data_IF_468351206670
#
_entry.id   IF_468351206670
#
_cell.length_a   1.000
_cell.length_b   1.000
_cell.length_c   1.000
_cell.angle_alpha   90.00
_cell.angle_beta   90.00
_cell.angle_gamma   90.00
#
_symmetry.space_group_name_H-M   'P 1'
#
loop_
_entity.id
_entity.type
_entity.pdbx_description
1 polymer ?
#
# COMPACT_ATOMS: atom_id res chain seq x y z
N UNK A 1 -88.95 -46.64 -48.33
CA UNK A 1 -88.62 -45.64 -49.20
C UNK A 1 -88.85 -44.20 -48.37
N UNK A 2 -87.80 -43.66 -47.44
CA UNK A 2 -87.81 -42.67 -46.82
C UNK A 2 -86.17 -42.07 -46.18
N UNK A 3 -84.97 -41.79 -47.25
CA UNK A 3 -84.91 -40.23 -46.75
C UNK A 3 -84.05 -39.98 -46.06
N UNK A 4 -82.73 -39.91 -45.27
CA UNK A 4 -82.01 -38.66 -45.56
C UNK A 4 -82.22 -37.30 -44.57
N UNK A 5 -81.08 -36.98 -43.94
CA UNK A 5 -80.67 -35.95 -43.47
C UNK A 5 -80.61 -35.84 -41.85
N UNK A 6 -79.41 -36.13 -40.92
CA UNK A 6 -79.56 -34.56 -39.83
C UNK A 6 -77.68 -35.07 -39.83
N UNK A 7 -76.64 -35.24 -40.62
CA UNK A 7 -75.29 -34.70 -40.17
C UNK A 7 -74.51 -33.66 -40.47
N UNK A 8 -74.02 -33.13 -39.67
CA UNK A 8 -73.32 -31.81 -39.45
C UNK A 8 -74.31 -30.19 -39.13
N UNK A 9 -74.03 -30.34 -37.75
CA UNK A 9 -73.52 -28.30 -37.29
C UNK A 9 -73.61 -28.34 -36.38
N UNK A 10 -72.29 -28.91 -35.95
CA UNK A 10 -71.60 -27.56 -34.98
C UNK A 10 -70.04 -27.83 -35.19
N UNK A 11 -69.63 -26.76 -36.36
CA UNK A 11 -68.43 -26.43 -36.39
C UNK A 11 -67.60 -25.40 -35.53
N UNK A 12 -68.52 -25.09 -34.65
CA UNK A 12 -68.46 -23.68 -33.35
C UNK A 12 -67.73 -24.09 -32.30
N UNK A 13 -68.41 -25.43 -32.01
CA UNK A 13 -67.94 -26.29 -30.81
C UNK A 13 -66.76 -26.38 -30.33
N UNK A 14 -66.10 -27.49 -31.70
CA UNK A 14 -64.83 -27.51 -31.83
C UNK A 14 -63.29 -26.51 -32.11
N UNK A 15 -64.33 -25.54 -32.08
CA UNK A 15 -62.81 -24.19 -32.83
C UNK A 15 -63.15 -23.52 -30.69
N UNK A 16 -64.07 -23.92 -30.23
CA UNK A 16 -63.56 -23.26 -28.62
C UNK A 16 -62.93 -24.48 -28.03
N UNK A 17 -63.37 -25.11 -28.53
CA UNK A 17 -62.51 -26.44 -27.50
C UNK A 17 -61.08 -26.30 -27.86
N UNK A 18 -60.77 -26.16 -29.20
CA UNK A 18 -59.42 -25.98 -29.36
C UNK A 18 -58.52 -24.88 -28.80
N UNK A 19 -59.29 -23.78 -28.56
CA UNK A 19 -59.25 -22.43 -27.67
C UNK A 19 -58.87 -22.55 -26.45
N UNK A 20 -59.59 -23.17 -25.88
CA UNK A 20 -59.34 -23.93 -24.17
C UNK A 20 -58.29 -24.35 -24.44
N UNK A 21 -58.11 -25.48 -24.90
CA UNK A 21 -56.96 -26.52 -25.10
C UNK A 21 -55.50 -25.77 -25.37
N UNK A 22 -55.71 -24.93 -26.03
CA UNK A 22 -54.63 -24.46 -26.40
C UNK A 22 -53.79 -23.52 -25.17
N UNK A 23 -55.34 -22.40 -24.47
CA UNK A 23 -55.35 -21.69 -23.15
C UNK A 23 -54.01 -22.35 -22.23
N UNK A 24 -55.25 -23.75 -21.74
CA UNK A 24 -54.78 -24.56 -20.59
C UNK A 24 -52.88 -25.26 -21.06
N UNK A 25 -52.52 -25.75 -22.51
CA UNK A 25 -51.79 -26.13 -22.74
C UNK A 25 -50.27 -24.74 -22.58
N UNK A 26 -50.74 -23.69 -22.87
CA UNK A 26 -49.95 -22.57 -21.81
C UNK A 26 -49.71 -22.40 -20.62
N UNK A 27 -50.69 -21.96 -20.51
CA UNK A 27 -50.92 -22.50 -18.82
C UNK A 27 -50.10 -23.47 -17.90
N UNK A 28 -50.22 -24.78 -18.94
CA UNK A 28 -49.10 -25.50 -18.03
C UNK A 28 -47.61 -25.61 -18.46
N UNK A 29 -47.38 -24.62 -19.66
CA UNK A 29 -46.02 -24.41 -20.08
C UNK A 29 -44.91 -22.93 -19.04
N UNK A 30 -46.61 -22.81 -18.07
CA UNK A 30 -45.49 -21.51 -17.75
C UNK A 30 -45.46 -21.46 -16.09
N UNK A 31 -45.53 -23.11 -15.68
CA UNK A 31 -45.25 -23.52 -14.27
C UNK A 31 -44.21 -24.36 -14.02
N UNK A 32 -43.26 -24.53 -15.27
CA UNK A 32 -41.87 -25.04 -15.06
C UNK A 32 -40.47 -23.74 -15.19
N UNK A 33 -40.60 -22.94 -13.87
CA UNK A 33 -39.71 -22.45 -13.38
C UNK A 33 -38.98 -22.49 -11.92
N UNK A 34 -39.18 -23.54 -11.41
CA UNK A 34 -39.29 -23.37 -9.94
C UNK A 34 -37.14 -23.56 -9.79
N UNK A 35 -36.63 -22.36 -9.38
CA UNK A 35 -35.17 -22.62 -9.38
C UNK A 35 -35.24 -23.64 -7.81
N UNK A 36 -34.66 -24.80 -7.63
CA UNK A 36 -35.03 -25.36 -6.16
C UNK A 36 -33.63 -24.65 -5.32
N UNK A 37 -34.35 -24.08 -4.26
CA UNK A 37 -33.36 -23.58 -3.55
C UNK A 37 -32.43 -24.48 -3.34
N UNK A 38 -31.67 -24.72 -2.95
CA UNK A 38 -30.40 -26.04 -2.30
C UNK A 38 -30.14 -25.06 -0.45
N UNK A 39 -30.49 -26.28 0.56
CA UNK A 39 -29.98 -26.00 1.77
C UNK A 39 -28.80 -26.61 2.15
N UNK A 40 -27.53 -26.35 2.83
CA UNK A 40 -26.61 -26.84 2.73
C UNK A 40 -26.54 -26.62 4.27
N UNK A 41 -25.87 -27.62 5.12
CA UNK A 41 -25.84 -27.62 6.45
C UNK A 41 -24.15 -28.93 7.06
N UNK A 42 -24.19 -28.07 8.34
CA UNK A 42 -22.59 -29.08 8.61
C UNK A 42 -22.37 -28.58 9.60
N UNK A 43 -20.82 -29.13 10.32
CA UNK A 43 -20.49 -28.95 11.45
C UNK A 43 -19.27 -28.27 11.24
N UNK A 44 -18.50 -27.40 11.85
CA UNK A 44 -16.94 -26.96 12.03
C UNK A 44 -16.92 -27.21 13.25
N UNK A 45 -15.79 -28.01 13.48
CA UNK A 45 -14.76 -28.32 15.29
C UNK A 45 -13.68 -28.44 14.73
N UNK A 46 -12.54 -28.08 16.47
CA UNK A 46 -11.45 -28.07 16.18
C UNK A 46 -10.92 -29.67 16.22
N UNK A 47 -9.38 -29.62 16.16
CA UNK A 47 -8.89 -31.30 16.37
C UNK A 47 -9.53 -31.95 17.55
N UNK A 48 -9.76 -31.22 18.74
CA UNK A 48 -10.31 -32.16 19.61
C UNK A 48 -11.31 -32.13 19.77
N UNK A 49 -11.96 -32.19 18.86
CA UNK A 49 -13.68 -32.34 18.21
C UNK A 49 -14.77 -31.39 19.10
N UNK A 50 -13.97 -29.98 19.71
CA UNK A 50 -14.51 -28.90 20.43
C UNK A 50 -15.54 -28.40 19.01
N UNK A 51 -16.58 -27.79 19.54
CA UNK A 51 -17.64 -27.18 18.34
C UNK A 51 -16.59 -25.29 18.29
N UNK A 52 -16.78 -24.96 16.80
CA UNK A 52 -16.12 -23.81 17.07
C UNK A 52 -17.42 -22.64 16.92
N UNK A 53 -17.49 -21.53 17.40
CA UNK A 53 -18.48 -20.69 16.76
C UNK A 53 -18.25 -19.78 16.71
N UNK A 54 -18.60 -19.41 15.70
CA UNK A 54 -18.50 -17.57 15.02
C UNK A 54 -17.16 -18.21 13.81
N UNK A 55 -17.17 -18.91 13.04
CA UNK A 55 -16.38 -19.63 11.57
C UNK A 55 -17.39 -19.19 10.71
N UNK A 56 -16.47 -18.69 9.41
CA UNK A 56 -17.19 -18.02 8.58
C UNK A 56 -17.43 -19.14 7.57
N UNK A 57 -18.47 -19.39 6.76
CA UNK A 57 -18.25 -20.64 5.79
C UNK A 57 -19.37 -19.54 4.61
N UNK A 58 -18.45 -19.36 3.87
CA UNK A 58 -18.83 -18.70 2.17
C UNK A 58 -18.41 -19.79 1.06
N UNK A 59 -19.10 -19.59 0.28
CA UNK A 59 -19.23 -19.92 -1.11
C UNK A 59 -17.73 -19.22 -1.67
N UNK A 60 -17.30 -20.07 -2.19
CA UNK A 60 -16.19 -19.31 -2.92
C UNK A 60 -16.44 -18.68 -4.40
N UNK A 61 -15.94 -17.85 -4.47
CA UNK A 61 -15.69 -16.20 -5.05
C UNK A 61 -17.31 -15.70 -4.87
N UNK A 62 -17.96 -15.64 -3.95
CA UNK A 62 -19.47 -14.97 -4.03
C UNK A 62 -19.37 -14.51 -2.63
N UNK A 63 -20.40 -13.73 -2.78
CA UNK A 63 -20.73 -13.82 -0.83
C UNK A 63 -22.00 -13.77 -0.39
N UNK A 64 -22.11 -15.42 -0.75
CA UNK A 64 -23.25 -16.29 -0.17
C UNK A 64 -22.26 -17.06 0.92
N UNK A 65 -23.35 -16.89 1.83
CA UNK A 65 -22.29 -17.28 3.43
C UNK A 65 -23.35 -17.30 4.70
N UNK A 66 -22.55 -17.62 5.42
CA UNK A 66 -22.82 -17.69 6.47
C UNK A 66 -21.86 -18.12 8.18
N UNK A 67 -22.49 -17.54 9.83
CA UNK A 67 -21.28 -18.07 10.38
C UNK A 67 -21.93 -19.09 11.20
N UNK A 68 -21.09 -20.26 11.85
CA UNK A 68 -21.40 -21.23 12.68
C UNK A 68 -22.00 -20.70 13.67
N UNK A 69 -23.18 -21.21 14.69
CA UNK A 69 -23.48 -20.68 15.76
C UNK A 69 -22.67 -21.06 17.02
N UNK A 70 -23.33 -21.79 18.08
CA UNK A 70 -22.06 -22.05 19.28
C UNK A 70 -22.26 -22.99 19.20
N UNK A 71 -22.72 -24.06 18.80
CA UNK A 71 -22.55 -25.31 18.34
C UNK A 71 -21.75 -26.26 17.52
N UNK A 72 -21.73 -25.24 17.15
CA UNK A 72 -20.33 -25.25 15.49
C UNK A 72 -21.26 -25.34 14.12
N UNK A 73 -22.13 -25.64 14.44
CA UNK A 73 -23.30 -25.66 13.49
C UNK A 73 -23.89 -25.07 12.36
N UNK A 74 -23.60 -24.71 10.97
CA UNK A 74 -23.79 -24.36 10.10
C UNK A 74 -24.70 -24.03 8.83
N UNK A 75 -26.60 -23.61 8.54
CA UNK A 75 -27.59 -23.92 8.22
C UNK A 75 -27.56 -22.49 6.94
N UNK A 76 -27.56 -23.02 5.73
CA UNK A 76 -27.76 -21.88 4.74
C UNK A 76 -28.38 -21.81 3.57
N UNK A 77 -28.99 -21.40 2.93
CA UNK A 77 -30.01 -21.89 1.45
C UNK A 77 -28.75 -20.90 0.30
N UNK A 78 -28.90 -21.74 -1.14
CA UNK A 78 -27.84 -20.86 -1.99
C UNK A 78 -29.05 -21.27 -3.34
N UNK A 79 -28.53 -20.37 -4.36
CA UNK A 79 -29.23 -20.76 -5.70
C UNK A 79 -27.94 -20.96 -6.35
N UNK A 80 -26.87 -21.27 -6.01
CA UNK A 80 -25.81 -21.73 -6.60
C UNK A 80 -26.21 -23.57 -7.31
N UNK A 81 -25.52 -24.10 -8.40
CA UNK A 81 -25.79 -25.23 -8.56
C UNK A 81 -24.35 -25.49 -8.23
N UNK A 82 -24.65 -27.22 -7.45
CA UNK A 82 -23.55 -28.24 -7.20
C UNK A 82 -22.81 -28.52 -8.79
N UNK A 83 -21.72 -29.19 -8.45
CA UNK A 83 -20.36 -28.94 -7.19
C UNK A 83 -19.95 -27.31 -7.36
N UNK A 84 -19.83 -26.83 -6.10
CA UNK A 84 -19.07 -25.73 -5.21
C UNK A 84 -18.51 -26.25 -3.87
N UNK A 85 -17.42 -25.19 -4.66
CA UNK A 85 -16.47 -24.86 -2.86
C UNK A 85 -16.63 -23.72 -2.17
N UNK A 86 -17.17 -24.55 -1.07
CA UNK A 86 -17.00 -23.68 0.25
C UNK A 86 -15.48 -23.54 1.14
N UNK A 87 -15.30 -22.29 1.33
CA UNK A 87 -14.12 -21.73 1.96
C UNK A 87 -14.47 -21.56 3.79
N UNK A 88 -14.11 -22.42 4.25
CA UNK A 88 -13.94 -22.47 6.05
C UNK A 88 -13.11 -21.53 6.24
N UNK A 89 -13.20 -20.56 6.88
CA UNK A 89 -12.21 -19.54 7.52
C UNK A 89 -12.42 -19.20 9.32
N UNK A 90 -11.36 -19.33 10.08
CA UNK A 90 -11.43 -18.87 11.45
C UNK A 90 -10.12 -18.01 11.65
N UNK A 91 -10.20 -16.98 12.80
CA UNK A 91 -9.15 -15.93 13.02
C UNK A 91 -8.04 -16.98 13.60
N UNK A 92 -6.57 -17.20 13.49
CA UNK A 92 -6.23 -18.43 14.33
C UNK A 92 -6.12 -19.44 13.73
N UNK A 93 -6.58 -20.40 12.77
CA UNK A 93 -7.09 -21.46 11.87
C UNK A 93 -6.55 -21.01 9.94
N UNK A 94 -6.05 -22.28 9.86
CA UNK A 94 -6.04 -22.37 8.13
C UNK A 94 -7.08 -22.12 7.94
N UNK A 95 -7.61 -21.21 6.56
CA UNK A 95 -8.51 -21.44 5.78
C UNK A 95 -8.64 -23.03 5.21
N UNK A 96 -9.48 -23.69 5.18
CA UNK A 96 -10.02 -25.19 4.36
C UNK A 96 -11.07 -25.20 3.28
N UNK A 97 -10.59 -25.45 1.99
CA UNK A 97 -11.66 -25.53 1.02
C UNK A 97 -12.39 -26.57 1.13
N UNK A 98 -13.31 -26.93 0.86
CA UNK A 98 -14.07 -28.21 0.79
C UNK A 98 -15.19 -28.08 -0.43
N UNK A 99 -14.78 -29.15 -1.32
CA UNK A 99 -15.61 -29.31 -2.32
C UNK A 99 -17.24 -29.95 -1.76
N UNK A 100 -18.23 -29.69 -2.49
CA UNK A 100 -20.08 -30.04 -1.77
C UNK A 100 -20.29 -30.46 -3.23
N UNK A 101 -20.61 -31.38 -3.68
CA UNK A 101 -21.14 -32.52 -4.11
C UNK A 101 -22.80 -32.78 -4.26
N UNK A 102 -23.20 -32.72 -3.10
CA UNK A 102 -24.46 -33.18 -2.68
C UNK A 102 -25.42 -32.00 -1.27
N UNK A 103 -26.19 -31.04 -1.25
CA UNK A 103 -26.54 -30.71 -0.33
C UNK A 103 -27.31 -31.60 0.74
N UNK A 104 -27.74 -32.70 0.18
CA UNK A 104 -28.36 -33.22 1.23
C UNK A 104 -27.20 -34.18 2.38
N UNK A 105 -25.68 -34.07 2.29
CA UNK A 105 -24.78 -35.08 2.90
C UNK A 105 -24.73 -33.69 3.56
N UNK A 106 -24.69 -34.02 5.37
CA UNK A 106 -23.67 -33.10 6.63
C UNK A 106 -22.43 -32.96 6.06
N UNK A 107 -21.99 -31.30 6.09
CA UNK A 107 -20.45 -31.57 6.19
C UNK A 107 -19.94 -31.12 7.20
N UNK A 108 -18.85 -32.38 7.59
CA UNK A 108 -18.19 -32.30 8.67
C UNK A 108 -16.59 -31.59 8.39
N UNK A 109 -16.06 -30.51 9.38
CA UNK A 109 -15.34 -29.93 8.67
C UNK A 109 -14.10 -29.76 9.84
N UNK A 110 -13.05 -30.33 9.94
CA UNK A 110 -12.34 -30.34 11.42
C UNK A 110 -11.29 -29.02 11.09
N UNK A 111 -11.02 -27.74 11.47
CA UNK A 111 -10.26 -26.83 11.49
C UNK A 111 -9.33 -27.28 12.31
N UNK A 112 -7.79 -27.22 11.36
CA UNK A 112 -6.80 -27.35 12.47
C UNK A 112 -6.11 -25.59 12.14
N UNK A 113 -5.52 -25.13 13.92
CA UNK A 113 -5.30 -24.51 14.08
C UNK A 113 -3.97 -24.27 13.32
N UNK A 114 -4.03 -22.62 12.93
CA UNK A 114 -2.55 -22.64 12.37
C UNK A 114 -2.18 -21.01 12.96
N UNK A 115 -1.34 -21.40 13.77
CA UNK A 115 -0.12 -20.36 14.62
C UNK A 115 0.25 -19.49 13.66
N UNK A 116 -0.26 -18.74 12.68
CA UNK A 116 0.11 -17.48 12.08
C UNK A 116 1.03 -16.40 12.72
N UNK A 117 1.99 -17.22 13.40
CA UNK A 117 3.18 -16.02 13.43
C UNK A 117 3.57 -15.60 12.26
N UNK A 118 2.86 -14.20 11.72
CA UNK A 118 2.79 -13.34 10.65
C UNK A 118 4.27 -13.58 10.72
N UNK A 119 5.27 -14.14 10.26
CA UNK A 119 6.78 -13.89 10.26
C UNK A 119 6.51 -12.39 8.55
N UNK A 120 7.10 -11.29 9.24
CA UNK A 120 7.84 -10.42 8.29
C UNK A 120 8.90 -10.92 6.92
N UNK A 121 7.96 -10.91 6.10
CA UNK A 121 8.57 -11.67 4.52
C UNK A 121 9.20 -10.55 3.71
N UNK A 122 10.59 -10.32 3.85
CA UNK A 122 11.73 -9.91 3.35
C UNK A 122 12.82 -10.64 1.99
N UNK A 123 12.82 -9.48 0.56
CA UNK A 123 13.05 -10.34 -0.43
C UNK A 123 14.56 -9.46 -0.30
N UNK A 124 15.44 -10.67 -0.33
CA UNK A 124 16.80 -10.43 -0.31
C UNK A 124 17.75 -11.04 -2.03
N UNK A 125 18.06 -10.48 -2.64
CA UNK A 125 19.04 -10.75 -3.41
C UNK A 125 18.62 -11.50 -4.72
N UNK A 126 17.05 -11.84 -4.85
CA UNK A 126 16.26 -12.44 -6.07
C UNK A 126 15.01 -12.73 -5.31
N UNK A 127 14.16 -12.40 -6.31
CA UNK A 127 12.90 -12.26 -6.56
C UNK A 127 11.68 -12.99 -5.19
N UNK A 128 11.97 -13.84 -4.14
CA UNK A 128 11.33 -14.87 -3.54
C UNK A 128 11.54 -14.07 -1.97
N UNK A 129 10.60 -14.30 -1.43
CA UNK A 129 10.59 -13.74 -0.19
C UNK A 129 11.16 -14.69 0.57
N UNK A 130 12.15 -14.27 2.08
CA UNK A 130 12.02 -14.91 2.67
C UNK A 130 11.77 -14.67 4.32
N UNK A 131 11.80 -15.45 5.11
CA UNK A 131 11.61 -15.07 6.33
C UNK A 131 12.56 -14.00 7.08
N UNK A 132 12.23 -13.33 7.51
CA UNK A 132 12.89 -12.19 8.39
C UNK A 132 14.19 -12.93 9.70
N UNK A 133 13.24 -14.13 9.94
CA UNK A 133 13.74 -14.93 11.14
C UNK A 133 14.86 -15.91 10.51
N UNK A 134 14.74 -15.96 9.75
CA UNK A 134 15.67 -17.28 9.02
C UNK A 134 17.11 -16.80 8.45
N UNK A 135 16.85 -14.98 8.08
CA UNK A 135 18.24 -14.29 8.10
C UNK A 135 19.09 -14.26 9.19
N UNK A 136 20.38 -14.64 8.11
CA UNK A 136 22.08 -14.77 9.25
C UNK A 136 22.23 -13.33 9.51
N UNK A 137 21.30 -12.36 9.29
CA UNK A 137 22.30 -10.89 9.08
C UNK A 137 20.93 -9.86 9.68
N UNK A 138 21.23 -9.08 10.32
CA UNK A 138 20.29 -7.97 10.95
C UNK A 138 20.15 -7.21 9.49
N UNK A 139 18.66 -7.31 9.36
CA UNK A 139 18.08 -6.63 8.28
C UNK A 139 16.78 -5.42 8.73
N UNK A 140 16.67 -4.30 8.57
CA UNK A 140 15.55 -3.20 8.66
C UNK A 140 14.66 -3.08 7.87
N UNK A 141 13.46 -3.12 7.71
CA UNK A 141 12.53 -3.32 6.94
C UNK A 141 11.84 -2.22 7.41
N UNK A 142 11.31 -1.47 6.12
CA UNK A 142 10.18 -0.39 6.78
C UNK A 142 9.31 -0.40 5.69
N UNK A 143 7.60 -0.56 5.96
CA UNK A 143 6.82 -0.55 4.84
C UNK A 143 5.93 0.47 5.01
N UNK A 144 5.31 0.58 3.57
CA UNK A 144 4.89 1.99 2.80
C UNK A 144 3.99 3.08 4.34
N UNK A 145 3.36 2.21 4.94
CA UNK A 145 2.68 3.48 6.49
C UNK A 145 3.58 4.03 7.12
N UNK A 146 5.51 3.87 7.31
CA UNK A 146 6.00 4.63 8.20
C UNK A 146 6.31 5.21 7.30
N UNK A 147 6.92 5.07 5.99
CA UNK A 147 7.14 5.96 4.99
C UNK A 147 6.59 7.32 4.75
N UNK A 148 5.17 6.53 4.87
CA UNK A 148 4.03 8.04 4.31
C UNK A 148 3.73 8.65 5.32
N UNK A 149 4.38 8.23 6.54
CA UNK A 149 3.84 8.93 7.86
C UNK A 149 4.39 10.61 7.81
N UNK A 150 5.30 11.13 6.92
CA UNK A 150 5.59 12.05 6.71
C UNK A 150 5.82 12.57 5.44
N UNK A 151 5.19 13.45 5.01
CA UNK A 151 5.23 13.69 3.40
C UNK A 151 6.75 14.44 3.20
N UNK A 152 7.39 13.41 2.49
CA UNK A 152 8.42 13.31 2.14
C UNK A 152 8.47 13.64 1.01
N UNK A 153 9.42 14.92 0.68
CA UNK A 153 9.38 15.31 -1.01
C UNK A 153 10.44 14.21 -1.94
N UNK A 154 11.16 13.36 -1.22
CA UNK A 154 12.05 12.06 -1.37
C UNK A 154 12.28 11.10 -0.81
N UNK A 155 12.45 10.05 -1.34
CA UNK A 155 12.19 8.58 -0.92
C UNK A 155 13.52 8.92 0.61
N UNK A 156 15.06 9.77 0.69
CA UNK A 156 15.95 9.58 1.53
C UNK A 156 15.36 10.05 2.71
N UNK A 157 14.50 11.14 2.58
CA UNK A 157 14.13 11.84 3.97
C UNK A 157 12.99 11.17 4.47
N UNK A 158 12.61 10.29 4.05
CA UNK A 158 11.35 9.51 4.38
C UNK A 158 12.00 8.09 5.39
N UNK A 159 13.22 8.24 5.52
CA UNK A 159 14.04 7.17 6.16
C UNK A 159 14.56 7.49 7.60
N UNK A 160 14.35 9.08 7.29
CA UNK A 160 15.43 9.99 8.86
C UNK A 160 14.55 9.32 9.99
N UNK A 161 15.69 8.72 11.10
CA UNK A 161 14.91 8.66 12.12
C UNK A 161 14.13 7.16 12.08
N UNK A 162 13.92 6.48 11.38
CA UNK A 162 13.33 4.90 11.33
C UNK A 162 14.39 4.01 10.49
N UNK A 163 15.73 4.04 10.47
CA UNK A 163 16.47 2.86 10.07
C UNK A 163 17.76 3.73 11.33
N UNK A 164 17.70 2.71 12.24
CA UNK A 164 19.27 2.74 13.29
C UNK A 164 20.40 2.55 12.49
N UNK A 165 21.22 3.96 12.82
CA UNK A 165 22.80 3.73 11.79
C UNK A 165 23.02 4.75 10.38
N UNK A 166 21.50 4.84 10.12
CA UNK A 166 21.48 5.40 9.10
C UNK A 166 21.76 7.39 9.13
N UNK A 167 22.27 7.92 8.12
CA UNK A 167 22.47 9.32 8.45
C UNK A 167 22.38 10.27 7.09
N UNK A 168 21.96 11.11 7.11
CA UNK A 168 20.77 11.33 5.76
C UNK A 168 21.54 12.90 6.07
N UNK A 169 22.64 13.51 4.72
CA UNK A 169 23.04 14.53 4.61
C UNK A 169 22.45 15.44 3.40
N UNK A 170 21.93 16.34 4.15
CA UNK A 170 20.88 17.10 2.96
C UNK A 170 21.94 18.41 2.69
N UNK A 171 22.23 18.96 1.81
CA UNK A 171 22.97 20.35 1.44
C UNK A 171 22.15 21.61 1.14
N UNK A 172 21.13 21.05 1.05
CA UNK A 172 19.66 22.34 0.43
C UNK A 172 19.29 21.98 -0.42
N UNK A 173 18.18 22.58 -0.33
CA UNK A 173 16.85 22.66 -1.25
C UNK A 173 16.15 20.98 -1.40
N UNK A 174 16.02 21.19 -2.75
CA UNK A 174 15.54 19.97 -3.04
C UNK A 174 16.57 18.85 -3.84
N UNK A 175 17.82 19.11 -3.94
CA UNK A 175 18.48 18.75 -4.62
C UNK A 175 19.13 16.85 -4.01
N UNK A 176 18.02 16.61 -3.47
CA UNK A 176 18.23 15.32 -2.83
C UNK A 176 18.81 15.10 -1.39
N UNK A 177 18.99 14.18 -0.68
CA UNK A 177 20.20 13.72 0.19
C UNK A 177 20.75 12.82 -0.42
N UNK A 178 22.26 12.61 0.23
CA UNK A 178 23.35 11.84 0.58
C UNK A 178 23.28 10.73 1.61
N UNK A 179 22.84 9.06 1.84
CA UNK A 179 22.63 8.57 2.34
C UNK A 179 23.95 7.74 2.81
N UNK A 180 24.01 7.75 4.22
CA UNK A 180 25.42 6.79 4.73
C UNK A 180 24.98 6.08 5.95
N UNK A 181 25.76 4.67 6.05
CA UNK A 181 25.32 3.99 6.79
C UNK A 181 26.53 3.34 7.71
N UNK A 182 26.02 3.71 8.98
CA UNK A 182 27.03 3.69 9.80
C UNK A 182 28.28 3.78 9.70
N UNK A 183 28.26 5.49 9.46
CA UNK A 183 28.67 6.57 9.61
C UNK A 183 30.18 6.88 8.43
N UNK A 184 31.35 7.19 8.51
CA UNK A 184 32.16 8.04 7.83
C UNK A 184 33.37 6.17 7.44
N UNK A 185 33.53 5.51 6.65
CA UNK A 185 33.61 4.25 6.15
C UNK A 185 35.46 4.55 5.59
N UNK A 186 35.65 5.27 5.10
CA UNK A 186 36.83 5.48 4.77
C UNK A 186 37.34 7.12 4.84
N UNK A 187 38.90 7.10 4.75
CA UNK A 187 39.40 8.85 5.48
C UNK A 187 39.62 9.35 4.56
N UNK A 188 39.43 9.01 3.27
CA UNK A 188 39.14 9.83 2.06
C UNK A 188 37.74 10.39 1.46
N UNK A 189 37.26 9.42 2.35
CA UNK A 189 35.18 10.08 1.69
C UNK A 189 34.58 9.00 2.42
N UNK A 190 32.89 9.57 2.28
CA UNK A 190 31.77 8.57 2.54
C UNK A 190 31.51 8.09 1.83
N UNK A 191 31.45 6.41 1.86
CA UNK A 191 30.81 5.20 0.87
C UNK A 191 29.29 5.51 1.04
N UNK A 192 28.39 5.49 0.28
CA UNK A 192 27.36 5.96 -0.03
C UNK A 192 26.60 4.33 -0.40
N UNK A 193 25.58 3.44 0.44
CA UNK A 193 25.38 2.58 0.11
C UNK A 193 24.75 2.17 -1.31
N UNK A 194 25.06 0.65 -2.11
CA UNK A 194 24.12 0.53 -2.97
C UNK A 194 22.75 0.46 -3.09
N UNK A 195 21.61 1.28 -4.15
CA UNK A 195 20.46 1.44 -4.10
C UNK A 195 20.13 0.25 -4.73
N UNK A 196 19.06 -0.44 -4.30
CA UNK A 196 18.69 -1.95 -5.39
C UNK A 196 17.03 -1.40 -5.76
N UNK A 197 16.84 -1.65 -6.73
CA UNK A 197 15.23 -1.16 -7.14
C UNK A 197 14.57 -2.64 -7.70
N UNK A 198 13.88 -3.41 -6.87
CA UNK A 198 13.15 -4.56 -7.28
C UNK A 198 14.31 -5.54 -7.25
N UNK A 199 15.00 -5.92 -7.40
CA UNK A 199 16.54 -6.94 -7.34
C UNK A 199 17.75 -6.38 -8.35
N UNK A 200 17.36 -5.26 -8.64
CA UNK A 200 18.47 -4.76 -9.55
C UNK A 200 18.77 -3.14 -9.14
N UNK A 201 20.68 -3.89 -9.35
CA UNK A 201 21.23 -2.94 -9.29
C UNK A 201 21.31 -1.34 -9.89
N UNK A 202 20.61 -0.14 -9.31
CA UNK A 202 20.70 0.84 -10.26
C UNK A 202 21.90 2.08 -9.77
N UNK A 203 21.88 2.95 -10.45
CA UNK A 203 22.66 4.15 -10.51
C UNK A 203 22.10 5.19 -9.97
N UNK A 204 21.25 5.04 -9.59
CA UNK A 204 19.74 5.90 -8.94
C UNK A 204 20.25 6.32 -7.95
N UNK A 205 19.53 7.64 -7.17
CA UNK A 205 19.86 8.01 -5.98
C UNK A 205 18.38 7.47 -5.56
N UNK A 206 18.38 7.54 -3.49
CA UNK A 206 16.60 7.59 -3.28
C UNK A 206 16.22 8.88 -3.79
N UNK A 207 17.04 9.96 -3.46
CA UNK A 207 16.30 11.14 -4.04
C UNK A 207 15.39 10.90 -5.52
N UNK A 208 16.05 9.88 -6.37
CA UNK A 208 15.16 10.32 -7.61
C UNK A 208 13.76 9.47 -7.68
N UNK A 209 13.66 8.53 -6.71
CA UNK A 209 12.55 7.44 -6.05
C UNK A 209 11.74 8.26 -5.67
N UNK A 210 10.35 8.02 -6.54
CA UNK A 210 8.90 8.78 -5.91
C UNK A 210 8.54 7.99 -4.23
N UNK A 211 8.68 8.32 -3.35
CA UNK A 211 8.44 7.32 -2.16
C UNK A 211 6.71 6.76 -2.32
N UNK A 212 5.72 7.55 -2.93
CA UNK A 212 4.67 6.84 -3.55
C UNK A 212 4.33 5.60 -4.41
N UNK A 213 5.57 5.43 -5.01
CA UNK A 213 6.07 3.98 -5.66
C UNK A 213 6.18 2.74 -4.84
N UNK A 214 6.97 3.57 -3.41
CA UNK A 214 7.52 2.26 -2.61
C UNK A 214 6.80 1.26 -1.99
N UNK A 215 6.65 0.27 -1.91
CA UNK A 215 6.24 -0.48 -1.20
C UNK A 215 6.33 -0.84 0.24
N UNK A 216 8.08 -1.25 0.27
CA UNK A 216 8.62 -1.35 1.15
C UNK A 216 10.24 -0.78 1.09
N UNK A 217 11.15 -0.08 2.08
CA UNK A 217 12.53 -0.43 1.57
C UNK A 217 12.99 -1.51 2.75
N UNK A 218 14.28 -2.09 2.37
CA UNK A 218 15.07 -3.35 3.50
C UNK A 218 16.28 -2.78 3.24
N UNK A 219 16.32 -2.71 4.32
CA UNK A 219 18.07 -1.80 4.35
C UNK A 219 19.48 -3.25 5.13
N UNK A 220 19.92 -3.58 4.50
CA UNK A 220 21.04 -4.61 4.87
C UNK A 220 22.16 -3.33 5.14
N UNK A 221 22.97 -3.89 6.25
CA UNK A 221 24.22 -2.92 6.69
C UNK A 221 25.15 -3.95 6.74
N UNK A 222 26.05 -3.19 5.92
CA UNK A 222 27.40 -3.99 5.90
C UNK A 222 27.86 -4.68 5.73
N UNK A 223 28.78 -5.99 5.86
CA UNK A 223 29.56 -7.21 5.36
C UNK A 223 28.39 -8.07 4.68
N UNK A 224 27.25 -7.79 5.49
CA UNK A 224 26.02 -8.90 4.82
C UNK A 224 25.44 -8.61 3.73
N UNK A 225 25.36 -7.49 3.32
CA UNK A 225 25.25 -6.47 2.01
C UNK A 225 26.56 -7.47 0.69
N UNK A 226 27.93 -7.00 1.01
CA UNK A 226 28.94 -7.50 0.56
C UNK A 226 28.95 -8.80 -0.14
N UNK A 227 28.06 -9.56 0.74
CA UNK A 227 28.22 -11.02 0.69
C UNK A 227 26.78 -11.39 -0.51
N UNK A 228 25.86 -10.53 -1.02
CA UNK A 228 24.80 -10.14 -1.51
C UNK A 228 25.19 -9.75 -3.09
N UNK A 229 26.33 -8.11 -3.21
CA UNK A 229 26.47 -7.63 -4.23
C UNK A 229 27.83 -7.53 -4.41
N UNK A 230 29.05 -8.01 -3.63
CA UNK A 230 30.23 -8.15 -3.83
C UNK A 230 30.45 -6.89 -3.34
N UNK A 231 32.05 -6.28 -3.85
CA UNK A 231 32.29 -5.07 -2.84
C UNK A 231 31.49 -3.78 -3.63
N UNK A 232 30.67 -4.16 -4.18
CA UNK A 232 29.61 -2.78 -4.19
C UNK A 232 28.80 -2.38 -3.60
N UNK A 233 28.48 -3.69 -2.52
CA UNK A 233 27.30 -3.76 -1.33
C UNK A 233 28.49 -3.39 0.14
N UNK A 234 29.93 -3.17 -0.39
CA UNK A 234 30.58 -2.14 1.47
C UNK A 234 29.78 -1.20 2.02
N UNK A 235 29.72 -0.35 1.18
CA UNK A 235 28.27 0.79 1.83
C UNK A 235 27.22 0.04 2.86
N UNK A 236 26.80 -1.05 2.11
CA UNK A 236 25.41 -1.65 2.68
C UNK A 236 24.69 -1.64 1.46
N UNK A 237 23.57 -2.17 1.73
CA UNK A 237 22.25 -1.96 0.49
C UNK A 237 21.30 -1.45 1.24
N UNK A 238 20.54 -0.19 0.49
CA UNK A 238 19.14 -0.04 0.39
C UNK A 238 18.15 -1.14 -0.47
N UNK A 239 17.65 -1.85 0.16
CA UNK A 239 16.91 -2.29 -1.20
C UNK A 239 15.26 -1.61 -1.43
N UNK A 240 14.69 -1.15 -2.39
CA UNK A 240 13.35 -0.73 -2.15
C UNK A 240 12.87 -1.42 -3.48
N UNK A 241 11.57 -1.88 -2.65
CA UNK A 241 10.39 -2.89 -3.19
C UNK A 241 9.02 -1.70 -3.84
N UNK A 242 9.31 -1.66 -4.75
CA UNK A 242 8.16 -1.02 -5.37
C UNK A 242 6.40 -1.70 -5.79
N UNK A 243 5.64 -0.88 -5.33
CA UNK A 243 4.08 -1.35 -5.45
C UNK A 243 3.98 -1.93 -6.65
N UNK A 244 3.39 -3.24 -6.73
CA UNK A 244 3.05 -4.33 -7.52
C UNK A 244 0.89 -4.19 -7.80
N UNK A 245 1.06 -4.34 -8.96
CA UNK A 245 -0.69 -4.97 -9.48
C UNK A 245 -1.05 -5.80 -8.58
N UNK A 246 -2.02 -6.06 -7.91
CA UNK A 246 -2.64 -7.14 -7.56
C UNK A 246 -4.01 -7.96 -8.46
N UNK A 247 -3.77 -8.91 -9.00
CA UNK A 247 -4.51 -9.48 -9.71
C UNK A 247 -6.12 -9.86 -9.17
N UNK A 248 -6.09 -9.59 -8.01
CA UNK A 248 -7.42 -9.63 -7.21
C UNK A 248 -8.27 -8.37 -6.90
N UNK A 249 -7.86 -7.23 -6.88
CA UNK A 249 -8.32 -6.29 -6.99
C UNK A 249 -8.88 -5.39 -7.92
N UNK A 250 -9.90 -4.89 -7.85
CA UNK A 250 -10.50 -3.53 -8.54
C UNK A 250 -9.14 -2.55 -9.34
N UNK A 251 -10.00 -2.19 -9.99
CA UNK A 251 -9.24 -0.94 -10.68
C UNK A 251 -9.24 -0.38 -9.61
N UNK A 252 -8.08 0.61 -9.47
CA UNK A 252 -7.66 1.46 -8.11
C UNK A 252 -7.34 2.72 -8.82
N UNK A 253 -7.96 3.88 -8.79
CA UNK A 253 -7.27 5.11 -8.96
C UNK A 253 -7.16 6.19 -8.05
N UNK A 254 -5.81 6.54 -7.76
CA UNK A 254 -5.80 7.43 -6.85
C UNK A 254 -4.93 8.60 -8.05
N UNK A 255 -5.71 9.66 -7.74
CA UNK A 255 -5.21 11.27 -8.08
C UNK A 255 -4.85 12.03 -6.86
N UNK A 256 -3.91 12.63 -6.69
CA UNK A 256 -3.02 13.60 -6.01
C UNK A 256 -2.98 14.61 -6.18
N UNK A 257 -3.51 15.86 -5.81
CA UNK A 257 -3.23 17.03 -6.51
C UNK A 257 -2.99 18.01 -5.30
N UNK A 258 -1.91 18.93 -5.12
CA UNK A 258 -1.34 19.70 -4.10
C UNK A 258 -1.11 21.23 -4.91
N UNK A 259 -1.81 22.23 -4.29
CA UNK A 259 -1.34 23.55 -4.83
C UNK A 259 -0.86 24.38 -3.17
N UNK A 260 -0.08 24.95 -3.12
CA UNK A 260 1.06 25.47 -2.75
C UNK A 260 1.36 26.62 -2.59
N UNK A 261 0.91 27.55 -1.76
CA UNK A 261 1.26 29.71 -2.08
C UNK A 261 2.18 30.03 -1.01
N UNK A 262 3.56 30.58 -1.58
CA UNK A 262 4.31 30.89 -0.29
C UNK A 262 4.78 31.91 -0.75
N UNK A 263 4.32 32.74 0.81
CA UNK A 263 4.32 34.24 0.97
C UNK A 263 6.07 34.46 2.01
N UNK A 264 6.38 35.18 1.56
CA UNK A 264 7.87 35.56 2.38
C UNK A 264 6.84 36.50 3.62
N UNK A 265 6.85 35.88 4.74
CA UNK A 265 5.91 36.45 5.67
C UNK A 265 7.11 37.48 6.25
N UNK A 266 8.15 37.85 6.39
CA UNK A 266 9.02 38.62 6.65
C UNK A 266 10.10 38.70 5.95
N UNK A 267 10.69 39.89 4.99
CA UNK A 267 11.66 40.17 4.50
C UNK A 267 12.32 40.92 6.26
N UNK A 268 13.40 40.37 6.39
CA UNK A 268 14.36 41.21 6.86
C UNK A 268 14.90 42.59 6.62
N UNK A 269 15.05 43.87 7.25
CA UNK A 269 15.21 44.93 6.56
C UNK A 269 16.26 45.11 5.88
N UNK A 270 16.48 45.52 4.69
CA UNK A 270 17.97 45.82 3.66
C UNK A 270 18.13 46.34 4.41
N UNK A 271 19.83 46.45 4.64
CA UNK A 271 20.46 47.79 5.08
C UNK A 271 20.73 49.19 3.68
N UNK A 272 19.79 50.06 4.16
CA UNK A 272 19.73 51.28 3.11
C UNK A 272 21.14 52.01 3.46
N UNK A 273 22.13 52.21 4.21
CA UNK A 273 22.93 52.63 4.69
C UNK A 273 24.32 51.54 4.48
N UNK A 274 25.90 52.04 4.06
CA UNK A 274 27.00 51.78 3.89
C UNK A 274 27.52 52.29 4.74
N UNK A 275 28.74 51.93 5.12
CA UNK A 275 29.49 52.66 6.20
C UNK A 275 30.36 53.72 5.69
N UNK A 276 30.47 54.22 4.18
CA UNK A 276 30.79 55.27 3.73
C UNK A 276 30.29 56.47 3.62
N UNK A 277 31.24 57.55 3.16
CA UNK A 277 29.76 58.62 2.36
C UNK A 277 29.97 58.63 1.30
N UNK A 278 28.80 58.68 0.65
CA UNK A 278 28.30 59.29 -1.11
C UNK A 278 28.21 60.26 -1.17
N UNK A 279 28.35 60.63 -2.75
CA UNK A 279 28.39 62.04 -3.19
C UNK A 279 26.88 61.72 -3.92
N UNK A 280 26.64 63.18 -4.55
CA UNK A 280 25.10 63.47 -4.48
C UNK A 280 24.82 62.24 -6.01
N UNK A 281 25.42 61.63 -6.92
CA UNK A 281 25.50 60.82 -7.57
C UNK A 281 25.56 59.20 -7.37
N UNK A 282 26.17 59.14 -5.89
CA UNK A 282 25.82 57.15 -5.20
C UNK A 282 27.55 57.18 -5.56
N UNK A 283 28.09 57.81 -5.92
CA UNK A 283 29.90 57.54 -6.12
C UNK A 283 30.56 57.26 -4.48
N UNK A 284 30.76 56.99 -4.09
CA UNK A 284 32.23 57.31 -2.85
C UNK A 284 32.43 58.26 -2.94
N UNK A 285 32.83 59.15 -1.58
CA UNK A 285 33.14 60.51 -1.52
C UNK A 285 34.50 59.41 -1.42
N UNK A 286 35.70 60.20 -2.03
CA UNK A 286 37.08 59.95 -2.07
C UNK A 286 37.60 61.12 -1.61
N UNK A 287 38.83 61.35 -0.63
CA UNK A 287 39.82 61.80 0.02
C UNK A 287 40.85 60.98 -0.39
N UNK A 288 42.03 61.93 -0.96
CA UNK A 288 43.69 61.49 -1.11
C UNK A 288 43.64 60.15 -1.70
N UNK A 289 42.04 59.52 -2.39
CA UNK A 289 41.90 58.62 -2.79
C UNK A 289 41.50 57.78 -1.93
N UNK A 290 41.32 57.63 -0.65
CA UNK A 290 40.60 56.63 0.26
C UNK A 290 39.07 56.95 0.33
N UNK A 291 38.28 55.81 0.83
CA UNK A 291 36.85 56.20 0.80
C UNK A 291 36.49 57.11 2.36
N UNK A 292 35.69 57.92 2.53
CA UNK A 292 35.51 58.48 3.71
C UNK A 292 34.36 58.15 4.35
N UNK A 293 34.66 57.56 5.42
CA UNK A 293 33.83 56.93 6.50
C UNK A 293 32.38 57.62 6.84
N UNK A 294 31.45 57.24 7.11
CA UNK A 294 30.17 58.33 7.60
C UNK A 294 30.02 58.08 9.23
N UNK A 295 30.32 58.98 9.83
CA UNK A 295 30.50 59.49 11.28
C UNK A 295 28.72 59.69 11.61
N UNK A 296 28.41 60.26 11.02
CA UNK A 296 27.22 60.89 11.65
C UNK A 296 25.77 61.07 11.00
N UNK A 297 25.18 60.77 9.58
CA UNK A 297 24.76 60.66 8.65
C UNK A 297 23.79 59.09 8.60
N UNK A 298 24.59 58.35 8.82
CA UNK A 298 24.30 56.85 8.38
C UNK A 298 23.22 56.29 9.38
N UNK A 299 23.07 56.90 10.76
CA UNK A 299 22.49 55.96 11.56
C UNK A 299 23.18 55.44 12.69
N UNK A 300 24.12 54.60 12.65
CA UNK A 300 25.59 53.50 13.03
C UNK A 300 25.05 54.34 14.28
N UNK A 301 25.49 53.92 15.21
CA UNK A 301 25.39 54.34 16.84
C UNK A 301 26.81 54.41 16.94
N UNK A 302 27.55 55.70 17.68
CA UNK A 302 29.03 55.89 17.37
C UNK A 302 29.35 55.24 19.23
N UNK A 303 28.78 54.28 19.46
CA UNK A 303 29.03 53.34 20.51
C UNK A 303 30.49 52.30 19.86
N UNK A 304 31.14 53.36 19.18
CA UNK A 304 32.68 52.72 19.77
C UNK A 304 32.71 51.95 21.00
N UNK A 305 33.11 50.80 20.62
CA UNK A 305 33.45 49.48 21.64
C UNK A 305 33.93 50.07 23.08
N UNK A 306 33.78 49.70 24.06
CA UNK A 306 33.89 50.53 25.46
C UNK A 306 35.36 50.33 26.01
N UNK A 307 36.38 49.78 25.05
CA UNK A 307 37.59 49.65 25.12
C UNK A 307 38.37 50.05 24.32
N UNK A 308 38.50 51.64 23.98
CA UNK A 308 39.23 52.33 23.49
C UNK A 308 40.81 52.94 23.91
N UNK A 309 40.98 52.53 25.24
CA UNK A 309 41.65 52.58 26.49
C UNK A 309 42.77 51.68 26.95
N UNK A 310 44.27 50.87 25.84
CA UNK A 310 44.39 50.60 26.50
C UNK A 310 46.14 51.10 25.60
N UNK A 311 46.92 51.67 26.52
CA UNK A 311 48.34 52.08 26.55
C UNK A 311 48.91 50.59 26.36
N UNK A 312 49.73 50.38 25.33
CA UNK A 312 50.86 50.76 25.19
C UNK A 312 51.13 50.56 23.22
#
# INVERSE_FOLDING_TARGET
MTNISFIFRNTRLFRSLRKEFYAFLILISCSLGTYAQQTLHGTVVDRNNEPLPGVSVAILSTTEGTATDIDGEFNFTTDQSLPLTLSISFLGFRTQEIDVYDASEGIHVVLSEEANILGEIVVTGVAQGTSRKTLPFALTKIDNELINTVPATDASTSLRGKVAGLRIDQSGGNQGASVYLRGSKSVAGDIEPLIVVDGFVTGLRLADINPNDIESIEVVKGAAASALYGTRGEGGIIQVLTKKGRKDRRVDVVIDNEVGFTDILLLPPVSKYHHYKVNSDGSFLLVDGARVIDYKENGFSVNLHPYRQFHD
#
